data_IF_553206743677
#
_entry.id   IF_553206743677
#
_cell.length_a   1.000
_cell.length_b   1.000
_cell.length_c   1.000
_cell.angle_alpha   90.00
_cell.angle_beta   90.00
_cell.angle_gamma   90.00
#
_symmetry.space_group_name_H-M   'P 1'
#
loop_
_entity.id
_entity.type
_entity.pdbx_description
1 polymer ?
#
# COMPACT_ATOMS: atom_id res chain seq x y z
N UNK A 1 15.08 -14.73 -58.57
CA UNK A 1 14.26 -13.61 -58.06
C UNK A 1 13.45 -14.56 -56.87
N UNK A 2 14.16 -14.08 -55.31
CA UNK A 2 13.25 -14.81 -54.36
C UNK A 2 12.34 -13.46 -53.80
N UNK A 3 11.04 -13.96 -53.41
CA UNK A 3 10.14 -12.96 -53.07
C UNK A 3 9.61 -13.23 -51.82
N UNK A 4 9.26 -12.39 -50.76
CA UNK A 4 8.31 -12.72 -49.42
C UNK A 4 8.74 -13.63 -48.59
N UNK A 5 8.29 -12.79 -47.31
CA UNK A 5 7.49 -11.98 -46.80
C UNK A 5 8.16 -12.20 -45.43
N UNK A 6 7.61 -10.79 -44.45
CA UNK A 6 7.32 -10.20 -42.96
C UNK A 6 7.40 -11.64 -41.84
N UNK A 7 8.40 -11.62 -41.29
CA UNK A 7 8.15 -11.96 -39.49
C UNK A 7 6.91 -10.65 -38.46
N UNK A 8 6.46 -11.49 -38.95
CA UNK A 8 5.02 -11.20 -37.27
C UNK A 8 5.81 -10.97 -35.96
N UNK A 9 5.80 -9.67 -35.52
CA UNK A 9 5.70 -9.36 -33.92
C UNK A 9 4.66 -9.43 -33.46
N UNK A 10 4.55 -10.91 -33.40
CA UNK A 10 3.08 -11.80 -32.85
C UNK A 10 4.15 -11.54 -31.11
N UNK A 11 3.10 -11.31 -30.14
CA UNK A 11 2.75 -11.69 -28.88
C UNK A 11 3.98 -11.76 -27.80
N UNK A 12 4.05 -10.39 -27.18
CA UNK A 12 4.41 -10.47 -25.60
C UNK A 12 3.02 -10.27 -25.10
N UNK A 13 2.33 -10.91 -24.61
CA UNK A 13 0.79 -10.88 -23.35
C UNK A 13 1.29 -12.10 -23.07
N UNK A 14 2.27 -12.05 -21.96
CA UNK A 14 2.95 -12.72 -20.89
C UNK A 14 2.12 -12.21 -19.35
N UNK A 15 0.79 -12.42 -19.90
CA UNK A 15 0.08 -12.77 -18.63
C UNK A 15 0.28 -14.01 -17.62
N UNK A 16 1.14 -13.83 -16.42
CA UNK A 16 1.64 -14.60 -15.47
C UNK A 16 1.34 -14.04 -14.15
N UNK A 17 -0.28 -13.13 -14.12
CA UNK A 17 -0.56 -13.14 -12.56
C UNK A 17 -1.22 -14.42 -12.07
N UNK A 18 -0.55 -15.67 -11.86
CA UNK A 18 -1.67 -16.77 -11.23
C UNK A 18 -2.69 -16.38 -9.98
N UNK A 19 -3.78 -16.87 -10.11
CA UNK A 19 -4.59 -16.33 -9.11
C UNK A 19 -3.80 -16.70 -7.44
N UNK A 20 -3.48 -15.69 -6.71
CA UNK A 20 -3.10 -16.23 -5.04
C UNK A 20 -4.60 -16.22 -4.65
N UNK A 21 -4.70 -17.74 -4.90
CA UNK A 21 -6.09 -17.92 -4.09
C UNK A 21 -5.53 -17.98 -2.58
N UNK A 22 -4.90 -17.28 -1.92
CA UNK A 22 -4.70 -16.77 -0.23
C UNK A 22 -6.62 -16.72 0.18
N UNK A 23 -6.73 -17.40 1.01
CA UNK A 23 -8.03 -17.59 1.78
C UNK A 23 -7.74 -16.35 1.97
N UNK A 24 -10.02 -16.01 1.36
CA UNK A 24 -10.18 -14.32 1.82
C UNK A 24 -10.55 -14.26 2.54
N UNK A 25 -9.43 -13.61 3.55
CA UNK A 25 -9.43 -12.63 4.93
C UNK A 25 -11.02 -11.94 4.78
N UNK A 26 -11.81 -12.45 5.80
CA UNK A 26 -13.38 -12.17 5.92
C UNK A 26 -12.82 -10.55 6.59
N UNK A 27 -13.31 -9.39 6.02
CA UNK A 27 -13.34 -8.52 5.89
C UNK A 27 -14.23 -7.71 7.46
N UNK A 28 -13.40 -6.96 8.03
CA UNK A 28 -14.07 -7.09 8.97
C UNK A 28 -15.25 -5.97 9.21
N UNK A 29 -14.61 -4.83 8.59
CA UNK A 29 -16.02 -3.76 8.11
C UNK A 29 -17.34 -4.80 7.42
N UNK A 30 -16.66 -5.71 6.80
CA UNK A 30 -18.54 -6.32 5.90
C UNK A 30 -19.30 -7.42 7.30
N UNK A 31 -18.57 -7.89 8.51
CA UNK A 31 -18.79 -8.63 9.39
C UNK A 31 -19.66 -7.77 10.45
N UNK A 32 -19.28 -6.14 10.51
CA UNK A 32 -19.89 -5.59 11.30
C UNK A 32 -21.06 -4.52 10.85
N UNK A 33 -21.36 -5.15 9.60
CA UNK A 33 -22.29 -4.54 8.49
C UNK A 33 -22.43 -3.02 8.35
N UNK A 34 -21.19 -2.77 8.16
CA UNK A 34 -20.62 -1.46 8.44
C UNK A 34 -20.62 -0.65 6.58
N UNK A 35 -21.66 -0.36 6.08
CA UNK A 35 -22.00 0.34 4.79
C UNK A 35 -21.12 1.23 4.14
N UNK A 36 -21.33 2.35 5.12
CA UNK A 36 -20.56 3.57 4.76
C UNK A 36 -19.33 3.98 5.72
N UNK A 37 -18.12 4.31 5.40
CA UNK A 37 -17.33 4.70 6.47
C UNK A 37 -17.05 6.22 6.26
N UNK A 38 -17.41 6.68 7.48
CA UNK A 38 -17.44 8.22 7.37
C UNK A 38 -16.29 8.90 7.67
N UNK A 39 -15.86 10.29 7.15
CA UNK A 39 -14.87 10.74 7.88
C UNK A 39 -14.77 11.72 9.25
N UNK A 40 -16.21 11.45 9.43
CA UNK A 40 -16.77 12.29 10.82
C UNK A 40 -15.81 11.14 11.88
N UNK A 41 -15.80 9.98 11.72
CA UNK A 41 -15.61 9.13 12.52
C UNK A 41 -14.50 8.77 12.67
N UNK A 42 -13.49 9.43 13.30
CA UNK A 42 -11.91 9.50 13.90
C UNK A 42 -11.63 8.08 14.51
N UNK A 43 -12.48 7.73 15.16
CA UNK A 43 -12.07 6.99 16.13
C UNK A 43 -12.05 5.52 15.55
N UNK A 44 -12.80 5.16 14.38
CA UNK A 44 -12.61 4.20 13.55
C UNK A 44 -11.34 4.43 12.39
N UNK A 45 -11.33 5.66 11.89
CA UNK A 45 -10.44 5.80 11.34
C UNK A 45 -9.16 5.55 11.62
N UNK A 46 -8.88 6.32 13.07
CA UNK A 46 -7.59 5.84 13.74
C UNK A 46 -7.11 4.74 13.93
N UNK A 47 -8.38 3.20 13.83
CA UNK A 47 -7.69 2.67 13.71
C UNK A 47 -6.87 1.94 12.73
N UNK A 48 -7.44 2.24 11.61
CA UNK A 48 -7.05 2.05 10.42
C UNK A 48 -5.39 2.83 9.66
N UNK A 49 -5.32 3.86 10.37
CA UNK A 49 -4.30 4.56 10.49
C UNK A 49 -3.36 4.53 11.33
N UNK A 50 -2.14 4.42 11.12
CA UNK A 50 -0.55 4.22 11.82
C UNK A 50 -0.85 5.43 12.76
N UNK A 51 0.12 5.34 13.57
CA UNK A 51 0.19 6.53 14.94
C UNK A 51 0.62 8.00 13.69
N UNK A 52 1.76 7.40 13.06
CA UNK A 52 2.41 8.20 12.07
C UNK A 52 1.63 8.77 10.90
N UNK A 53 -0.05 8.99 10.89
CA UNK A 53 -0.83 9.47 10.03
C UNK A 53 -0.89 9.06 8.98
N UNK A 54 -0.17 7.40 8.83
CA UNK A 54 -0.03 6.49 7.37
C UNK A 54 -1.28 5.41 7.48
N UNK A 55 -2.11 5.58 6.20
CA UNK A 55 -2.75 4.24 5.86
C UNK A 55 -2.36 3.16 5.85
N UNK A 56 -3.49 2.40 6.80
CA UNK A 56 -2.50 0.98 6.62
C UNK A 56 -3.14 -0.11 5.32
N UNK A 57 -2.38 -0.74 4.72
CA UNK A 57 -2.63 -1.39 3.51
C UNK A 57 -3.85 -2.75 4.04
N UNK A 58 -4.14 -3.00 3.04
CA UNK A 58 -5.64 -4.16 3.23
C UNK A 58 -4.48 -5.30 3.35
N UNK A 59 -3.67 -5.68 3.57
CA UNK A 59 -3.19 -6.93 3.86
C UNK A 59 -2.82 -7.27 5.31
N UNK A 60 -2.95 -6.15 6.02
CA UNK A 60 -2.75 -5.73 7.57
C UNK A 60 -4.28 -5.69 8.11
N UNK A 61 -5.32 -4.88 7.51
CA UNK A 61 -6.19 -4.28 8.06
C UNK A 61 -7.43 -5.46 7.44
N UNK A 62 -7.20 -6.68 6.65
CA UNK A 62 -8.25 -7.50 6.26
C UNK A 62 -9.26 -6.61 5.67
N UNK A 63 -9.87 -5.74 5.62
CA UNK A 63 -10.97 -4.87 4.37
C UNK A 63 -10.69 -5.51 3.39
N UNK A 64 -11.49 -5.35 2.55
CA UNK A 64 -12.32 -5.61 1.27
C UNK A 64 -12.12 -4.89 0.61
N UNK A 65 -11.70 -4.68 -0.92
CA UNK A 65 -11.37 -3.86 -2.36
C UNK A 65 -12.13 -2.59 -2.19
N UNK A 66 -13.86 -2.97 -2.03
CA UNK A 66 -14.90 -1.60 -1.26
C UNK A 66 -14.57 -0.87 -0.63
N UNK A 67 -14.12 -1.28 0.21
CA UNK A 67 -14.08 -0.47 1.99
C UNK A 67 -12.91 -0.13 1.65
N UNK A 68 -12.06 -0.99 1.47
CA UNK A 68 -10.69 0.19 1.32
C UNK A 68 -10.54 1.19 0.65
N UNK A 69 -11.29 1.17 -0.66
CA UNK A 69 -11.32 2.88 -1.17
C UNK A 69 -12.10 3.88 -1.21
N UNK A 70 -13.17 3.29 0.05
CA UNK A 70 -14.35 4.15 0.68
C UNK A 70 -13.12 4.66 2.34
N UNK A 71 -12.81 4.19 2.69
CA UNK A 71 -11.87 4.49 3.51
C UNK A 71 -10.89 5.20 2.96
N UNK A 72 -9.82 5.28 1.84
CA UNK A 72 -8.85 6.01 1.74
C UNK A 72 -9.63 7.14 0.96
N UNK A 73 -10.75 7.49 0.54
CA UNK A 73 -11.32 8.63 0.78
C UNK A 73 -11.91 9.16 1.54
N UNK A 74 -12.32 8.68 3.03
CA UNK A 74 -12.63 9.22 4.10
C UNK A 74 -11.77 9.80 4.75
N UNK A 75 -10.78 9.05 4.52
CA UNK A 75 -8.99 9.62 5.28
C UNK A 75 -8.66 10.79 4.39
N UNK A 76 -8.99 11.05 3.26
CA UNK A 76 -8.54 11.69 2.59
C UNK A 76 -9.27 13.26 3.08
N UNK A 77 -10.41 13.05 3.00
CA UNK A 77 -11.62 14.40 3.36
C UNK A 77 -11.00 14.64 4.60
N UNK A 78 -10.87 13.75 6.06
CA UNK A 78 -10.54 13.98 7.31
C UNK A 78 -9.06 14.43 7.02
N UNK A 79 -8.22 14.37 6.62
CA UNK A 79 -7.22 15.37 6.09
C UNK A 79 -7.33 16.60 6.10
N UNK A 80 -8.15 16.82 4.62
CA UNK A 80 -8.41 18.34 4.48
C UNK A 80 -9.20 18.85 5.42
N UNK A 81 -9.96 18.59 6.85
CA UNK A 81 -10.13 18.87 7.69
C UNK A 81 -9.57 18.83 8.83
N UNK A 82 -8.72 18.98 8.91
CA UNK A 82 -7.49 18.60 9.69
C UNK A 82 -7.38 17.69 11.29
N UNK A 83 -8.75 16.59 10.61
CA UNK A 83 -9.02 15.90 11.82
C UNK A 83 -7.81 14.52 12.38
N UNK A 84 -7.32 14.30 11.00
CA UNK A 84 -6.15 13.72 10.84
C UNK A 84 -4.95 14.00 10.20
N UNK A 85 -3.59 13.74 11.26
CA UNK A 85 -2.40 14.54 10.17
C UNK A 85 -1.79 13.74 9.22
N UNK A 86 -1.16 14.42 8.14
CA UNK A 86 -0.37 14.19 7.19
C UNK A 86 0.61 13.79 8.18
N UNK A 87 1.56 12.71 7.25
CA UNK A 87 2.17 12.06 8.05
C UNK A 87 3.53 12.53 8.73
N UNK A 88 3.35 12.18 9.93
CA UNK A 88 4.16 13.20 10.65
C UNK A 88 5.73 12.64 11.00
N UNK A 89 6.30 13.77 10.78
CA UNK A 89 8.21 13.65 10.60
C UNK A 89 8.50 12.11 11.66
N UNK A 90 8.96 11.03 11.78
CA UNK A 90 9.62 10.00 12.33
C UNK A 90 10.44 10.56 13.66
N UNK A 91 9.49 11.46 14.27
CA UNK A 91 10.10 11.53 15.71
C UNK A 91 10.94 10.58 15.85
N UNK A 92 12.40 10.39 16.37
CA UNK A 92 13.15 9.00 16.57
C UNK A 92 13.37 8.32 15.71
N UNK A 93 14.01 8.51 14.80
CA UNK A 93 15.38 7.93 14.44
C UNK A 93 16.92 8.21 14.21
N UNK A 94 17.33 8.09 15.10
CA UNK A 94 18.65 8.65 16.13
C UNK A 94 19.53 7.97 14.40
N UNK A 95 20.05 9.50 14.12
CA UNK A 95 21.61 8.94 12.81
C UNK A 95 22.15 7.74 12.91
N UNK A 96 21.85 6.67 12.16
CA UNK A 96 22.46 5.61 12.38
C UNK A 96 23.68 5.80 11.75
N UNK A 97 24.74 5.66 12.09
CA UNK A 97 26.28 5.58 11.15
C UNK A 97 26.18 5.06 9.50
N UNK A 98 26.75 5.85 9.07
CA UNK A 98 27.11 4.51 7.85
C UNK A 98 28.08 3.92 8.23
N UNK A 99 27.78 2.94 8.33
CA UNK A 99 28.96 1.91 8.36
C UNK A 99 30.04 1.88 7.48
N UNK A 100 31.06 2.21 8.19
CA UNK A 100 32.25 2.38 7.02
C UNK A 100 32.75 1.20 6.36
N UNK A 101 32.72 0.91 5.23
CA UNK A 101 32.81 -0.17 3.96
C UNK A 101 34.09 0.11 3.72
N UNK A 102 35.21 -0.10 5.07
CA UNK A 102 36.59 -0.15 4.83
C UNK A 102 37.29 -1.54 3.90
N UNK A 103 37.19 -0.67 3.03
CA UNK A 103 37.74 -1.84 1.42
C UNK A 103 39.11 -2.17 1.04
N UNK A 104 39.91 -0.96 2.11
CA UNK A 104 41.11 -0.56 2.12
C UNK A 104 41.86 -0.82 2.71
N UNK A 105 42.40 -1.85 3.70
CA UNK A 105 43.52 -2.08 4.25
C UNK A 105 44.55 -3.49 3.93
N UNK A 106 44.24 -4.35 3.01
CA UNK A 106 45.57 -5.34 2.77
C UNK A 106 45.92 -5.11 1.31
N UNK A 107 46.92 -3.98 1.06
CA UNK A 107 47.61 -4.11 -0.14
C UNK A 107 48.88 -4.19 0.79
N UNK A 108 49.74 -5.44 0.21
CA UNK A 108 50.77 -5.76 0.12
C UNK A 108 50.77 -7.21 -0.36
#
# INVERSE_FOLDING_TARGET
>A
MAKKKETNSARRKDKKGGPISGRRKSCACCKDKIVHIDYKDVPMLKRFTSERGKIRSRGMTGLCRRHQTQLAEAVKRSRELALIPYAGEPANEGTRPRRGRDRDRDRD
#
